data_IF_038772469037
#
_entry.id   IF_038772469037
#
_cell.length_a   1.000
_cell.length_b   1.000
_cell.length_c   1.000
_cell.angle_alpha   90.00
_cell.angle_beta   90.00
_cell.angle_gamma   90.00
#
_symmetry.space_group_name_H-M   'P 1'
#
loop_
_entity.id
_entity.type
_entity.pdbx_description
1 polymer ?
#
# COMPACT_ATOMS: atom_id res chain seq x y z
N UNK A 1 -30.62 29.12 -46.60
CA UNK A 1 -29.93 29.60 -45.36
C UNK A 1 -29.98 28.22 -44.93
N UNK A 2 -28.53 27.92 -44.62
CA UNK A 2 -28.14 26.55 -43.80
C UNK A 2 -27.43 27.35 -42.87
N UNK A 3 -27.86 26.90 -41.81
CA UNK A 3 -27.71 26.97 -40.11
C UNK A 3 -28.75 26.48 -39.40
N UNK A 4 -28.73 25.70 -39.28
CA UNK A 4 -29.46 25.21 -37.82
C UNK A 4 -29.37 23.92 -37.58
N UNK A 5 -28.44 22.95 -37.79
CA UNK A 5 -28.17 21.50 -37.37
C UNK A 5 -26.72 21.31 -36.65
N UNK A 6 -25.91 21.88 -36.49
CA UNK A 6 -24.67 21.71 -36.28
C UNK A 6 -24.73 22.84 -34.38
N UNK A 7 -25.41 23.22 -33.25
CA UNK A 7 -25.62 23.71 -32.33
C UNK A 7 -25.85 22.92 -31.29
N UNK A 8 -26.26 21.24 -31.70
CA UNK A 8 -26.55 20.70 -30.77
C UNK A 8 -25.74 19.36 -30.62
N UNK A 9 -24.71 19.29 -30.91
CA UNK A 9 -23.81 17.42 -31.09
C UNK A 9 -22.59 18.29 -30.40
N UNK A 10 -22.56 19.57 -29.82
CA UNK A 10 -20.88 20.30 -29.50
C UNK A 10 -21.40 20.39 -28.23
N UNK A 11 -22.66 20.19 -27.52
CA UNK A 11 -22.94 20.10 -25.86
C UNK A 11 -22.87 18.59 -25.31
N UNK A 12 -23.05 17.48 -25.83
CA UNK A 12 -23.15 16.52 -25.15
C UNK A 12 -21.81 15.53 -25.66
N UNK A 13 -20.45 16.14 -25.66
CA UNK A 13 -18.96 15.66 -25.36
C UNK A 13 -18.59 15.82 -24.68
N UNK A 14 -18.94 16.63 -23.74
CA UNK A 14 -18.06 17.26 -22.34
C UNK A 14 -18.64 16.67 -21.13
N UNK A 15 -19.57 15.85 -21.06
CA UNK A 15 -20.25 15.27 -19.50
C UNK A 15 -20.03 13.88 -19.64
N UNK A 16 -19.88 13.11 -20.60
CA UNK A 16 -19.19 11.39 -20.38
C UNK A 16 -17.34 11.19 -20.08
N UNK A 17 -17.09 12.20 -19.39
CA UNK A 17 -15.33 11.93 -18.97
C UNK A 17 -15.01 12.61 -17.61
N UNK A 18 -16.41 11.53 -16.89
CA UNK A 18 -16.45 11.90 -15.59
C UNK A 18 -17.30 11.03 -14.97
N UNK A 19 -17.32 9.88 -15.85
CA UNK A 19 -17.58 8.23 -14.88
C UNK A 19 -16.90 7.27 -15.01
N UNK A 20 -15.79 7.24 -14.96
CA UNK A 20 -14.96 6.37 -14.15
C UNK A 20 -14.49 7.14 -12.72
N UNK A 21 -15.78 7.20 -11.62
CA UNK A 21 -15.86 7.20 -10.44
C UNK A 21 -14.68 5.45 -10.54
N UNK A 22 -13.43 5.27 -10.55
CA UNK A 22 -13.08 4.19 -9.62
C UNK A 22 -12.85 5.22 -8.44
N UNK A 23 -13.82 4.34 -7.90
CA UNK A 23 -13.77 4.51 -5.91
C UNK A 23 -12.30 4.66 -5.73
N UNK A 24 -12.56 6.13 -5.38
CA UNK A 24 -11.25 6.97 -4.93
C UNK A 24 -11.47 6.27 -3.25
N UNK A 25 -10.79 5.23 -3.13
CA UNK A 25 -11.51 4.67 -1.31
C UNK A 25 -10.80 6.11 -1.31
N UNK A 26 -11.96 6.49 0.29
CA UNK A 26 -11.67 7.61 0.73
C UNK A 26 -10.45 7.47 1.32
N UNK A 27 -9.34 8.75 0.97
CA UNK A 27 -8.08 8.72 1.22
C UNK A 27 -8.46 9.29 2.82
N UNK A 28 -8.00 8.60 3.64
CA UNK A 28 -8.01 8.52 5.21
C UNK A 28 -6.99 9.99 5.91
N UNK A 29 -6.98 11.07 6.68
CA UNK A 29 -6.21 12.00 7.09
C UNK A 29 -6.00 10.72 8.02
N UNK A 30 -4.46 11.16 8.76
CA UNK A 30 -3.45 10.66 9.99
C UNK A 30 -4.61 10.14 11.03
N UNK A 31 -5.57 11.57 11.48
CA UNK A 31 -6.28 11.74 12.66
C UNK A 31 -7.13 10.54 12.73
N UNK A 32 -8.00 10.07 11.49
CA UNK A 32 -9.04 9.40 11.04
C UNK A 32 -8.07 7.97 11.36
N UNK A 33 -7.27 7.80 10.81
CA UNK A 33 -6.57 6.75 10.82
C UNK A 33 -6.07 6.05 12.29
N UNK A 34 -5.58 6.87 12.73
CA UNK A 34 -5.17 6.61 13.90
C UNK A 34 -6.36 6.84 15.28
N UNK A 35 -7.42 6.94 14.94
CA UNK A 35 -8.88 6.86 15.54
C UNK A 35 -9.06 5.64 15.65
N UNK A 36 -9.05 4.94 14.67
CA UNK A 36 -9.52 4.08 13.57
C UNK A 36 -8.73 2.72 14.17
N UNK A 37 -7.66 2.54 14.20
CA UNK A 37 -6.47 2.11 14.95
C UNK A 37 -6.89 1.74 16.05
N UNK A 38 -7.35 3.05 16.95
CA UNK A 38 -7.80 3.13 18.55
C UNK A 38 -9.11 1.93 18.98
N UNK A 39 -9.92 2.30 18.06
CA UNK A 39 -10.55 1.45 17.99
C UNK A 39 -10.81 0.20 17.87
N UNK A 40 -9.75 -0.88 16.53
CA UNK A 40 -9.27 -1.66 16.28
C UNK A 40 -8.81 -2.49 17.54
N UNK A 41 -8.02 -1.73 17.89
CA UNK A 41 -7.21 -1.95 19.13
C UNK A 41 -7.89 -2.84 20.58
N UNK A 42 -9.16 -2.06 20.49
CA UNK A 42 -10.00 -1.89 21.68
C UNK A 42 -10.79 -3.74 21.19
N UNK A 43 -11.04 -3.69 20.00
CA UNK A 43 -11.95 -4.61 19.32
C UNK A 43 -10.43 -5.98 19.89
N UNK A 44 -9.58 -5.87 19.37
CA UNK A 44 -8.60 -6.47 19.90
C UNK A 44 -8.63 -7.10 20.69
N UNK A 45 -8.37 -6.73 21.88
CA UNK A 45 -8.13 -6.47 23.60
C UNK A 45 -9.45 -7.21 23.82
N UNK A 46 -10.24 -7.02 23.65
CA UNK A 46 -11.69 -7.78 23.82
C UNK A 46 -11.71 -9.56 23.52
N UNK A 47 -11.43 -9.36 21.79
CA UNK A 47 -11.52 -10.83 21.13
C UNK A 47 -10.59 -11.81 21.95
N UNK A 48 -9.05 -10.76 21.95
CA UNK A 48 -8.18 -11.41 23.18
C UNK A 48 -8.34 -12.38 24.01
N UNK A 49 -8.90 -11.85 24.96
CA UNK A 49 -9.29 -11.81 26.06
C UNK A 49 -11.06 -12.91 26.21
N UNK A 50 -11.89 -13.10 25.08
CA UNK A 50 -13.14 -13.75 24.73
C UNK A 50 -12.33 -15.37 24.26
N UNK A 51 -11.18 -15.16 23.28
CA UNK A 51 -10.63 -15.94 22.99
C UNK A 51 -9.64 -17.03 24.40
N UNK A 52 -8.88 -16.33 25.26
CA UNK A 52 -8.32 -17.25 25.96
C UNK A 52 -9.46 -17.76 27.09
N UNK A 53 -10.63 -17.18 27.70
CA UNK A 53 -11.85 -17.51 28.49
C UNK A 53 -11.89 -19.14 27.07
N UNK A 54 -12.52 -18.96 26.32
CA UNK A 54 -12.75 -19.96 25.34
C UNK A 54 -11.78 -21.41 25.70
N UNK A 55 -10.87 -21.16 25.88
CA UNK A 55 -10.02 -22.31 26.25
C UNK A 55 -10.54 -23.56 27.14
N UNK A 56 -10.97 -22.88 28.06
CA UNK A 56 -11.47 -23.64 28.85
C UNK A 56 -12.66 -23.82 29.32
N UNK A 57 -13.35 -23.70 28.44
CA UNK A 57 -14.63 -24.11 28.00
C UNK A 57 -15.25 -24.97 26.14
N UNK A 58 -14.55 -25.09 25.90
CA UNK A 58 -14.34 -25.67 24.33
C UNK A 58 -14.77 -25.07 23.00
N UNK A 59 -14.87 -24.06 23.39
CA UNK A 59 -16.04 -22.91 22.37
C UNK A 59 -14.50 -22.09 21.45
N UNK A 60 -13.68 -22.91 21.17
CA UNK A 60 -12.38 -22.10 20.85
C UNK A 60 -12.63 -21.47 19.55
N UNK A 61 -12.90 -22.33 18.62
CA UNK A 61 -13.21 -21.70 17.09
C UNK A 61 -13.88 -20.81 16.97
N UNK A 62 -15.07 -20.38 17.36
CA UNK A 62 -15.76 -18.88 17.26
C UNK A 62 -14.95 -17.89 17.42
N UNK A 63 -14.65 -17.87 19.02
CA UNK A 63 -13.54 -17.07 19.37
C UNK A 63 -12.10 -16.89 18.81
N UNK A 64 -11.93 -17.76 17.86
CA UNK A 64 -10.57 -17.81 17.45
C UNK A 64 -10.90 -16.75 15.82
N UNK A 65 -11.85 -16.92 15.44
CA UNK A 65 -12.11 -16.60 14.18
C UNK A 65 -12.41 -14.73 14.41
N UNK A 66 -12.98 -14.84 15.40
CA UNK A 66 -12.80 -13.15 16.04
C UNK A 66 -11.70 -12.54 16.34
N UNK A 67 -10.87 -13.48 17.09
CA UNK A 67 -9.39 -12.66 17.29
C UNK A 67 -8.68 -12.37 16.21
N UNK A 68 -8.87 -13.20 15.23
CA UNK A 68 -8.39 -13.47 13.43
C UNK A 68 -8.45 -11.96 12.85
N UNK A 69 -9.89 -11.71 12.94
CA UNK A 69 -10.23 -10.63 12.29
C UNK A 69 -10.14 -9.38 12.97
N UNK A 70 -10.33 -9.52 14.13
CA UNK A 70 -9.90 -8.11 14.62
C UNK A 70 -8.66 -7.44 14.31
N UNK A 71 -7.55 -9.29 14.67
CA UNK A 71 -5.84 -8.99 14.82
C UNK A 71 -5.60 -8.02 13.43
N UNK A 72 -6.71 -8.84 12.07
CA UNK A 72 -6.40 -7.94 10.23
C UNK A 72 -6.50 -6.65 10.51
N UNK A 73 -7.74 -6.35 11.13
CA UNK A 73 -8.09 -4.94 11.33
C UNK A 73 -7.40 -3.84 11.97
N UNK A 74 -6.75 -4.37 13.17
CA UNK A 74 -5.84 -3.76 13.72
C UNK A 74 -4.40 -3.10 12.41
N UNK A 75 -4.02 -4.51 11.93
CA UNK A 75 -3.01 -4.67 10.61
C UNK A 75 -3.63 -3.61 9.85
N UNK A 76 -4.85 -3.83 9.13
CA UNK A 76 -4.98 -2.94 8.05
C UNK A 76 -4.89 -1.40 8.56
N UNK A 77 -5.25 -0.91 9.66
CA UNK A 77 -5.17 0.61 9.95
C UNK A 77 -3.62 0.77 10.27
N UNK A 78 -2.80 0.15 11.16
CA UNK A 78 -1.05 0.06 10.43
C UNK A 78 -0.46 0.32 9.61
N UNK A 79 -1.24 -0.26 8.60
CA UNK A 79 -0.57 -0.37 6.83
C UNK A 79 -1.35 1.35 6.58
N UNK A 80 -2.72 1.51 6.88
CA UNK A 80 -2.98 2.90 6.40
C UNK A 80 -2.52 4.02 7.03
N UNK A 81 -2.10 4.07 8.12
CA UNK A 81 -1.16 5.20 8.62
C UNK A 81 0.02 5.31 8.50
N UNK A 82 0.86 4.41 7.98
CA UNK A 82 2.15 3.85 7.35
C UNK A 82 1.76 4.43 5.60
N UNK A 83 0.99 4.19 5.00
CA UNK A 83 0.93 4.70 3.81
C UNK A 83 0.57 6.70 3.85
N UNK A 84 0.10 7.09 4.91
CA UNK A 84 -0.30 8.66 5.16
C UNK A 84 1.00 9.15 5.17
N UNK A 85 2.04 8.43 6.47
CA UNK A 85 3.08 9.18 6.54
C UNK A 85 3.82 8.82 5.31
N UNK A 86 4.25 8.14 4.70
CA UNK A 86 4.89 7.89 3.37
C UNK A 86 4.56 8.75 2.10
N UNK A 87 3.06 9.28 1.51
CA UNK A 87 2.84 9.90 1.29
C UNK A 87 2.75 11.54 1.78
N UNK A 88 2.85 11.75 3.02
CA UNK A 88 3.54 13.37 4.08
C UNK A 88 4.79 13.29 3.54
N UNK A 89 5.65 12.35 3.47
CA UNK A 89 6.42 12.39 3.81
C UNK A 89 6.95 12.77 2.13
N UNK A 90 6.97 12.20 1.22
CA UNK A 90 7.02 12.23 0.01
C UNK A 90 6.80 13.43 -0.94
N UNK A 91 6.08 13.79 -0.64
CA UNK A 91 4.98 15.15 -0.41
C UNK A 91 5.76 16.37 -0.61
N UNK A 92 6.39 16.33 0.61
CA UNK A 92 6.73 16.97 1.46
C UNK A 92 8.15 17.53 0.67
N UNK A 93 9.37 16.45 0.75
CA UNK A 93 10.14 16.14 0.36
C UNK A 93 10.73 16.74 -1.26
N UNK A 94 9.59 16.25 -2.05
CA UNK A 94 9.18 16.38 -3.49
C UNK A 94 8.63 17.83 -4.05
N UNK A 95 8.73 18.86 -3.02
CA UNK A 95 7.65 19.91 -3.33
C UNK A 95 6.75 19.64 -3.92
N UNK A 96 5.46 18.72 -3.61
CA UNK A 96 4.55 18.59 -4.39
C UNK A 96 3.36 19.65 -3.92
N UNK A 97 2.58 20.41 -5.02
CA UNK A 97 1.24 20.96 -4.64
C UNK A 97 0.37 20.30 -4.10
N UNK A 98 -0.39 20.44 -3.79
CA UNK A 98 -1.94 19.70 -2.98
C UNK A 98 -2.79 19.21 -4.71
N UNK A 99 -2.39 20.10 -5.67
CA UNK A 99 -2.98 19.84 -7.06
C UNK A 99 -1.79 18.14 -7.88
N UNK A 100 -1.13 18.53 -7.95
CA UNK A 100 -0.07 17.33 -7.94
C UNK A 100 0.21 16.49 -7.06
N UNK A 101 -0.36 16.33 -5.88
CA UNK A 101 -0.10 15.29 -5.28
C UNK A 101 -1.66 14.58 -5.53
N UNK A 102 -2.84 15.06 -5.46
CA UNK A 102 -4.07 14.60 -5.79
C UNK A 102 -4.21 13.53 -7.04
N UNK A 103 -3.36 14.14 -8.32
CA UNK A 103 -3.15 13.10 -9.73
C UNK A 103 -2.03 12.17 -9.27
N UNK A 104 -0.81 12.78 -8.35
CA UNK A 104 0.00 11.55 -8.45
C UNK A 104 0.15 10.36 -7.73
N UNK A 105 -0.86 10.19 -6.33
CA UNK A 105 -0.44 9.55 -5.55
C UNK A 105 -1.82 8.27 -6.25
N UNK A 106 -2.90 8.35 -6.58
CA UNK A 106 -3.37 7.61 -7.13
C UNK A 106 -2.68 6.58 -8.29
N UNK A 107 -1.84 7.05 -9.11
CA UNK A 107 -1.16 6.27 -9.65
C UNK A 107 0.27 5.94 -9.11
N UNK A 108 0.94 6.20 -7.92
CA UNK A 108 1.73 5.73 -7.53
C UNK A 108 1.10 4.66 -6.58
N UNK A 109 0.20 4.95 -5.58
CA UNK A 109 -0.34 4.01 -4.92
C UNK A 109 -0.94 2.39 -5.80
N UNK A 110 -1.28 2.77 -7.08
CA UNK A 110 -1.12 1.65 -7.65
C UNK A 110 -0.33 0.67 -8.46
N UNK A 111 0.70 1.60 -8.75
CA UNK A 111 2.42 0.91 -9.07
C UNK A 111 2.83 0.43 -7.71
N UNK A 112 2.63 1.17 -6.76
CA UNK A 112 3.20 0.02 -5.31
C UNK A 112 2.71 -1.23 -5.16
N UNK A 113 0.76 -1.28 -5.50
CA UNK A 113 0.51 -2.73 -5.42
C UNK A 113 0.65 -3.56 -6.17
N UNK A 114 1.14 -3.15 -7.54
CA UNK A 114 1.30 -4.12 -8.76
C UNK A 114 2.81 -4.40 -8.50
N UNK A 115 3.96 -3.69 -8.12
CA UNK A 115 4.96 -3.96 -7.67
C UNK A 115 5.05 -4.95 -6.41
N UNK A 116 4.23 -5.05 -5.17
CA UNK A 116 3.96 -5.76 -4.41
C UNK A 116 3.71 -7.10 -4.69
N UNK A 117 2.41 -7.23 -5.58
CA UNK A 117 1.94 -8.68 -6.25
C UNK A 117 3.22 -9.31 -6.93
N UNK A 118 3.87 -8.78 -7.91
CA UNK A 118 4.82 -9.00 -8.46
C UNK A 118 5.62 -9.96 -7.83
N UNK A 119 6.30 -9.25 -6.64
CA UNK A 119 7.12 -9.71 -5.89
C UNK A 119 6.76 -10.66 -4.61
N UNK A 120 5.56 -10.13 -4.05
CA UNK A 120 5.21 -11.29 -3.28
C UNK A 120 4.74 -12.82 -4.05
N UNK A 121 4.26 -12.80 -5.33
CA UNK A 121 4.01 -14.20 -5.76
C UNK A 121 5.08 -14.77 -6.12
N UNK A 122 6.89 -14.08 -6.42
CA UNK A 122 7.48 -14.71 -6.82
C UNK A 122 8.53 -14.95 -5.39
N UNK A 123 8.40 -14.13 -4.45
CA UNK A 123 8.16 -14.73 -3.28
C UNK A 123 8.14 -15.84 -2.55
N UNK A 124 6.59 -16.13 -3.00
CA UNK A 124 6.04 -17.55 -2.07
C UNK A 124 6.37 -18.34 -2.67
N UNK A 125 6.78 -18.71 -4.17
CA UNK A 125 7.16 -19.58 -4.66
C UNK A 125 9.15 -19.99 -3.77
N UNK A 126 9.55 -19.41 -3.61
CA UNK A 126 11.12 -19.18 -2.59
C UNK A 126 10.65 -19.69 -1.54
N UNK A 127 9.83 -19.61 -0.62
CA UNK A 127 8.99 -19.31 0.91
C UNK A 127 8.72 -21.04 1.13
N UNK A 128 7.62 -21.55 -0.35
CA UNK A 128 7.40 -22.87 -0.07
C UNK A 128 8.47 -23.84 -0.46
N UNK A 129 9.01 -23.82 -1.02
CA UNK A 129 10.71 -24.17 -1.52
C UNK A 129 11.58 -24.37 -0.33
N UNK A 130 11.58 -23.53 0.63
CA UNK A 130 12.24 -23.39 1.58
C UNK A 130 11.69 -23.79 2.78
N UNK A 131 10.56 -23.85 3.11
CA UNK A 131 9.67 -24.87 4.14
C UNK A 131 8.98 -26.17 3.72
N UNK A 132 9.49 -27.12 2.40
CA UNK A 132 8.96 -27.99 2.23
C UNK A 132 9.98 -29.17 3.06
N UNK A 133 9.15 -29.79 3.88
CA UNK A 133 10.07 -31.30 4.43
C UNK A 133 9.85 -32.21 3.49
N UNK A 134 9.27 -32.11 2.63
CA UNK A 134 9.89 -33.29 1.53
C UNK A 134 11.04 -32.63 0.50
N UNK A 135 11.39 -33.86 -0.19
CA UNK A 135 12.98 -33.44 -0.95
C UNK A 135 12.10 -32.15 -2.39
N UNK A 136 12.72 -31.63 -3.01
CA UNK A 136 11.99 -30.51 -3.64
C UNK A 136 13.43 -31.07 -4.97
N UNK A 137 13.03 -31.06 -6.32
CA UNK A 137 13.88 -31.12 -7.34
C UNK A 137 14.71 -30.16 -7.72
N UNK A 138 16.05 -30.33 -8.12
CA UNK A 138 16.69 -28.99 -8.97
C UNK A 138 15.67 -28.45 -9.94
N UNK A 139 14.63 -28.98 -10.84
CA UNK A 139 13.83 -28.59 -11.66
C UNK A 139 13.01 -27.80 -11.01
N UNK A 140 12.34 -27.62 -9.71
CA UNK A 140 11.97 -26.56 -8.78
C UNK A 140 12.44 -25.40 -8.41
N UNK A 141 13.96 -25.98 -8.45
CA UNK A 141 14.85 -24.86 -7.47
C UNK A 141 14.84 -23.97 -9.13
N UNK A 142 15.28 -24.67 -10.07
CA UNK A 142 15.33 -23.63 -11.64
C UNK A 142 14.37 -22.78 -12.01
N UNK A 143 12.99 -23.44 -11.59
CA UNK A 143 12.02 -22.91 -12.01
C UNK A 143 11.59 -21.85 -10.95
N UNK A 144 11.63 -21.69 -9.52
CA UNK A 144 11.39 -20.53 -8.85
C UNK A 144 12.91 -19.19 -9.18
N UNK A 145 13.87 -19.76 -9.65
CA UNK A 145 15.01 -18.99 -9.51
C UNK A 145 14.29 -17.92 -11.21
N UNK A 146 13.59 -18.86 -12.59
CA UNK A 146 13.57 -18.25 -13.25
C UNK A 146 12.14 -17.24 -13.02
N UNK A 147 11.41 -17.77 -12.36
CA UNK A 147 10.33 -16.77 -11.84
C UNK A 147 10.98 -15.65 -11.25
N UNK A 148 11.68 -15.61 -10.22
CA UNK A 148 12.22 -14.76 -9.90
C UNK A 148 12.89 -13.36 -10.40
N UNK A 149 13.85 -14.18 -11.93
CA UNK A 149 14.20 -13.42 -12.64
C UNK A 149 13.14 -12.58 -13.52
N UNK A 150 11.99 -13.38 -14.24
CA UNK A 150 10.74 -12.70 -14.50
C UNK A 150 9.70 -11.72 -13.68
N UNK A 151 9.95 -11.73 -12.46
CA UNK A 151 9.12 -10.77 -11.76
C UNK A 151 9.89 -9.27 -12.02
N UNK A 152 11.71 -9.60 -11.98
CA UNK A 152 12.25 -8.73 -12.22
C UNK A 152 12.19 -7.78 -13.59
N UNK A 153 11.98 -8.63 -14.63
CA UNK A 153 11.73 -7.69 -15.86
C UNK A 153 10.50 -7.26 -16.06
N UNK A 154 9.19 -7.76 -14.85
CA UNK A 154 8.19 -7.29 -15.31
C UNK A 154 7.76 -6.40 -14.63
N UNK A 155 8.63 -6.22 -13.23
CA UNK A 155 8.63 -4.98 -12.10
C UNK A 155 9.45 -3.92 -13.23
N UNK A 156 10.67 -4.03 -14.14
CA UNK A 156 11.13 -2.91 -15.09
C UNK A 156 10.06 -2.30 -15.77
N UNK A 157 9.68 -3.22 -16.79
CA UNK A 157 8.70 -3.15 -17.58
C UNK A 157 7.38 -2.58 -17.15
N UNK A 158 7.08 -2.24 -15.53
CA UNK A 158 5.34 -1.99 -15.39
C UNK A 158 6.10 -0.35 -14.45
N UNK A 159 7.36 -0.31 -13.79
CA UNK A 159 8.04 0.94 -13.47
C UNK A 159 8.04 1.66 -14.92
N UNK A 160 8.70 1.64 -15.56
CA UNK A 160 8.69 2.13 -17.63
C UNK A 160 7.50 2.75 -17.43
N UNK A 161 6.38 1.94 -17.78
CA UNK A 161 4.97 2.77 -18.15
C UNK A 161 4.23 3.55 -17.13
N UNK A 162 4.93 3.39 -15.54
CA UNK A 162 4.52 4.57 -14.69
C UNK A 162 4.99 5.56 -14.52
N UNK A 163 6.36 5.62 -15.28
CA UNK A 163 7.27 6.76 -15.28
C UNK A 163 6.99 7.42 -16.57
N UNK A 164 6.74 7.63 -17.55
CA UNK A 164 5.83 7.89 -18.81
C UNK A 164 4.54 8.46 -18.09
N UNK A 165 4.09 7.82 -17.56
CA UNK A 165 2.23 8.75 -16.81
C UNK A 165 2.85 9.54 -16.06
N UNK A 166 3.36 9.42 -14.89
CA UNK A 166 4.22 10.68 -14.19
C UNK A 166 4.82 11.89 -14.87
N UNK A 167 5.75 11.99 -15.91
CA UNK A 167 6.61 12.60 -16.63
C UNK A 167 4.76 13.59 -17.11
N UNK A 168 3.94 13.23 -17.21
CA UNK A 168 2.81 13.50 -18.01
C UNK A 168 1.94 14.59 -16.42
N UNK A 169 2.34 14.75 -15.96
CA UNK A 169 1.79 14.84 -14.46
C UNK A 169 2.78 15.98 -13.62
N UNK A 170 3.77 15.52 -13.58
CA UNK A 170 5.41 15.93 -12.61
C UNK A 170 6.57 16.67 -13.74
N UNK A 171 6.95 17.60 -13.66
CA UNK A 171 8.59 17.64 -14.55
C UNK A 171 9.28 16.54 -13.62
N UNK A 172 10.43 16.30 -14.81
CA UNK A 172 11.25 15.25 -14.09
C UNK A 172 11.87 15.53 -12.68
N UNK A 173 12.64 16.75 -12.40
CA UNK A 173 13.01 17.26 -11.50
C UNK A 173 12.42 16.75 -10.63
N UNK A 174 10.79 16.50 -10.16
CA UNK A 174 10.05 16.18 -9.08
C UNK A 174 10.19 14.79 -8.93
N UNK A 175 10.24 13.99 -10.06
CA UNK A 175 10.04 12.37 -9.87
C UNK A 175 11.52 12.21 -9.54
N UNK A 176 12.80 12.90 -9.92
CA UNK A 176 13.89 12.03 -9.39
C UNK A 176 13.80 12.82 -7.84
N UNK A 177 13.16 13.55 -7.41
CA UNK A 177 13.47 13.99 -5.71
C UNK A 177 12.00 13.15 -5.30
N UNK A 178 11.04 12.70 -5.91
CA UNK A 178 10.44 11.26 -5.31
C UNK A 178 11.10 9.67 -5.15
N UNK A 179 12.22 9.80 -6.12
CA UNK A 179 13.20 8.71 -6.11
C UNK A 179 14.07 8.50 -4.54
N UNK A 180 14.21 10.07 -4.45
CA UNK A 180 15.67 10.05 -3.43
C UNK A 180 15.07 9.64 -2.23
N UNK A 181 13.36 10.57 -2.03
CA UNK A 181 12.42 10.37 -0.74
C UNK A 181 12.38 9.31 -0.65
N UNK A 182 11.61 8.33 -1.63
CA UNK A 182 11.46 6.85 -1.42
C UNK A 182 12.60 5.92 -0.71
N UNK A 183 14.21 6.28 -1.30
CA UNK A 183 15.23 5.86 -0.65
C UNK A 183 15.47 6.34 0.49
N UNK A 184 15.34 7.25 0.78
CA UNK A 184 15.11 8.13 2.32
C UNK A 184 14.25 7.65 3.53
N UNK A 185 13.25 7.27 3.24
CA UNK A 185 11.89 6.98 3.54
C UNK A 185 12.10 5.64 3.91
N UNK A 186 12.55 4.47 3.15
CA UNK A 186 13.40 3.17 3.23
C UNK A 186 14.39 2.63 4.17
N UNK A 187 15.14 3.75 3.93
CA UNK A 187 16.53 4.31 4.91
C UNK A 187 16.27 4.39 6.24
N UNK A 188 14.60 5.62 6.67
CA UNK A 188 14.38 5.77 8.02
C UNK A 188 13.65 4.43 8.06
N UNK A 189 12.76 3.92 7.64
CA UNK A 189 12.34 2.80 8.08
C UNK A 189 13.03 1.42 8.48
N UNK A 190 13.96 1.39 7.73
CA UNK A 190 15.51 0.54 8.11
C UNK A 190 16.24 0.64 9.76
N UNK A 191 16.33 2.37 9.65
CA UNK A 191 17.27 2.23 10.76
C UNK A 191 16.46 2.18 12.44
N UNK A 192 15.62 2.14 12.21
CA UNK A 192 14.55 1.88 13.39
C UNK A 192 14.71 0.53 13.65
N UNK A 193 16.06 0.13 14.53
CA UNK A 193 16.46 -1.13 14.99
C UNK A 193 15.56 -2.45 15.24
N UNK A 194 15.29 -3.87 14.50
CA UNK A 194 14.59 -4.59 14.10
C UNK A 194 15.01 -5.52 15.23
N UNK A 195 14.93 -5.05 16.50
CA UNK A 195 15.24 -5.68 17.99
C UNK A 195 13.69 -6.03 19.16
N UNK A 196 12.58 -5.55 18.40
CA UNK A 196 10.99 -5.60 19.01
C UNK A 196 10.08 -5.36 18.36
N UNK A 197 9.10 -6.32 17.99
CA UNK A 197 8.33 -6.24 17.39
C UNK A 197 7.09 -5.42 17.81
N UNK A 198 7.08 -4.33 18.86
CA UNK A 198 6.72 -3.02 18.66
C UNK A 198 7.01 -2.04 17.84
N UNK A 199 7.84 -1.84 17.34
CA UNK A 199 8.37 -0.34 16.74
C UNK A 199 8.11 -0.06 15.46
N UNK A 200 7.04 -0.61 14.52
CA UNK A 200 5.96 0.07 13.75
C UNK A 200 5.34 1.15 14.13
N UNK A 201 4.85 1.03 15.63
CA UNK A 201 4.05 2.20 16.41
C UNK A 201 5.10 3.18 16.90
N UNK A 202 5.92 2.95 17.44
CA UNK A 202 7.29 3.75 17.77
C UNK A 202 7.38 4.70 16.74
N UNK A 203 7.67 4.17 15.37
CA UNK A 203 8.22 4.70 14.43
C UNK A 203 6.86 5.87 13.57
N UNK A 204 5.24 5.24 13.85
CA UNK A 204 4.41 6.10 13.72
C UNK A 204 4.51 7.09 14.59
N UNK A 205 5.37 7.18 15.73
CA UNK A 205 4.97 8.09 17.68
C UNK A 205 6.23 8.86 17.26
N UNK A 206 7.30 8.62 15.97
CA UNK A 206 8.54 9.02 16.16
C UNK A 206 8.55 10.30 14.84
N UNK A 207 7.92 9.88 14.11
CA UNK A 207 7.18 10.83 12.81
C UNK A 207 6.63 11.59 13.25
N UNK A 208 5.55 11.41 13.87
CA UNK A 208 4.61 12.42 14.95
C UNK A 208 5.23 13.65 15.63
N UNK A 209 6.82 12.93 16.40
CA UNK A 209 7.11 14.33 17.22
C UNK A 209 8.60 14.90 16.75
N UNK A 210 8.74 14.52 14.79
CA UNK A 210 9.99 15.44 14.33
C UNK A 210 8.63 16.81 13.78
N UNK A 211 7.98 16.80 13.90
CA UNK A 211 6.65 17.96 13.91
C UNK A 211 6.69 19.14 14.45
N UNK A 212 7.67 18.62 15.61
CA UNK A 212 7.44 20.18 16.17
C UNK A 212 8.87 20.86 16.33
#
# INVERSE_FOLDING_TARGET
MRNFLFSIILLWSLTAFSQVAIAQEKVLTLSEAEALLEKAQQKYSKAKDAYRKSLKTGEETTTLKALRSASLEVGRYRLEIFKVHKRDFLRERAELSDEEAAEFFPYYEELQNKLFRIHDDAQREIKRLLRSKEPVSDAEYQAAVAKKIEAVQEEAQVQKEYYERFLKILPARKIVLIFDAEARFSQEMMRTKPGKQGNRQNLLQSLKNDKK
#
